data_IF_446320023406
#
_entry.id   IF_446320023406
#
_cell.length_a   1.000
_cell.length_b   1.000
_cell.length_c   1.000
_cell.angle_alpha   90.00
_cell.angle_beta   90.00
_cell.angle_gamma   90.00
#
_symmetry.space_group_name_H-M   'P 1'
#
loop_
_entity.id
_entity.type
_entity.pdbx_description
1 polymer ?
#
# COMPACT_ATOMS: atom_id res chain seq x y z
N UNK A 1 -5.45 -8.61 11.33
CA UNK A 1 -6.65 -9.44 11.68
C UNK A 1 -6.53 -10.53 11.20
N UNK A 2 -7.11 -10.96 9.77
CA UNK A 2 -6.99 -12.02 8.80
C UNK A 2 -5.68 -13.04 9.22
N UNK A 3 -4.24 -12.51 8.89
CA UNK A 3 -2.80 -13.92 9.33
C UNK A 3 -3.11 -13.89 10.88
N UNK A 4 -3.67 -13.22 12.19
CA UNK A 4 -3.48 -13.75 13.35
C UNK A 4 -4.71 -14.86 13.54
N UNK A 5 -5.98 -14.65 12.73
CA UNK A 5 -6.83 -15.53 12.50
C UNK A 5 -6.52 -17.06 11.95
N UNK A 6 -5.23 -17.02 11.19
CA UNK A 6 -4.64 -18.31 10.90
C UNK A 6 -3.49 -18.47 11.19
N UNK A 7 -3.03 -18.40 12.30
CA UNK A 7 -2.30 -18.80 13.22
C UNK A 7 -0.61 -17.81 13.05
N UNK A 8 -0.91 -17.06 12.11
CA UNK A 8 0.56 -16.06 12.15
C UNK A 8 1.23 -15.56 13.36
N UNK A 9 2.31 -15.06 13.41
CA UNK A 9 2.93 -14.74 14.01
C UNK A 9 2.88 -13.50 12.86
N UNK A 10 2.28 -12.40 14.17
CA UNK A 10 2.44 -10.93 12.64
C UNK A 10 3.37 -9.62 13.42
N UNK A 11 4.32 -9.23 12.64
CA UNK A 11 4.70 -8.04 12.74
C UNK A 11 3.95 -6.58 12.16
N UNK A 12 4.04 -5.54 12.63
CA UNK A 12 3.40 -4.58 11.61
C UNK A 12 5.15 -2.98 11.94
N UNK A 13 5.10 -2.91 10.89
CA UNK A 13 5.98 -2.17 10.76
C UNK A 13 5.79 -0.63 10.50
N UNK A 14 6.15 0.38 11.39
CA UNK A 14 6.47 2.22 10.57
C UNK A 14 7.63 2.57 10.55
N UNK A 15 7.77 3.57 9.90
CA UNK A 15 8.94 4.59 10.14
C UNK A 15 9.41 4.66 11.54
N UNK A 16 8.78 4.92 12.70
CA UNK A 16 8.97 5.04 13.75
C UNK A 16 7.59 4.58 14.42
N UNK A 17 7.83 3.34 15.23
CA UNK A 17 6.95 2.89 16.29
C UNK A 17 6.18 3.17 17.09
N UNK A 18 7.30 3.85 18.41
CA UNK A 18 7.41 4.32 19.37
C UNK A 18 6.31 5.76 19.09
N UNK A 19 5.88 6.61 18.22
CA UNK A 19 5.33 7.69 17.64
C UNK A 19 4.12 7.34 17.08
N UNK A 20 4.23 6.43 16.16
CA UNK A 20 2.82 5.50 15.68
C UNK A 20 2.11 5.09 17.25
N UNK A 21 1.14 5.71 16.62
CA UNK A 21 -0.48 5.11 17.22
C UNK A 21 -1.13 4.20 16.86
N UNK A 22 -0.46 3.42 15.99
CA UNK A 22 -1.29 2.05 15.44
C UNK A 22 -2.79 2.38 15.28
N UNK A 23 -3.33 3.16 15.16
CA UNK A 23 -4.97 3.30 15.46
C UNK A 23 -5.98 2.42 14.66
N UNK A 24 -5.58 1.89 13.89
CA UNK A 24 -6.65 0.53 13.23
C UNK A 24 -6.24 -0.64 13.80
N UNK A 25 -4.93 -1.21 14.54
CA UNK A 25 -5.16 -2.18 15.67
C UNK A 25 -5.35 -1.99 16.52
N UNK A 26 -5.28 -0.92 17.48
CA UNK A 26 -6.39 -0.43 18.47
C UNK A 26 -8.02 -0.51 17.75
N UNK A 27 -8.64 -0.20 16.97
CA UNK A 27 -9.76 -0.41 17.08
C UNK A 27 -10.32 -2.08 16.66
N UNK A 28 -9.37 -2.38 16.06
CA UNK A 28 -9.48 -4.28 15.72
C UNK A 28 -9.31 -4.95 17.02
N UNK A 29 -8.75 -4.44 18.16
CA UNK A 29 -8.39 -4.91 19.25
C UNK A 29 -7.30 -5.70 19.63
N UNK A 30 -6.46 -5.58 18.51
CA UNK A 30 -5.14 -6.88 18.14
C UNK A 30 -4.24 -5.98 18.38
N UNK A 31 -3.77 -4.68 19.34
CA UNK A 31 -2.37 -3.91 19.07
C UNK A 31 -1.48 -5.03 19.42
N UNK A 32 -1.90 -5.49 20.93
CA UNK A 32 -1.08 -6.36 21.62
C UNK A 32 -0.69 -7.75 21.34
N UNK A 33 -1.37 -8.48 19.93
CA UNK A 33 -1.35 -9.25 19.31
C UNK A 33 -0.62 -8.75 18.53
N UNK A 34 0.02 -8.22 17.71
CA UNK A 34 1.06 -7.84 16.98
C UNK A 34 2.14 -6.76 17.35
N UNK A 35 3.36 -7.68 17.49
CA UNK A 35 4.40 -6.80 17.25
C UNK A 35 4.94 -5.55 16.00
N UNK A 36 4.90 -4.63 17.44
CA UNK A 36 5.29 -3.09 16.46
C UNK A 36 7.07 -3.09 16.31
N UNK A 37 7.44 -2.55 14.83
CA UNK A 37 8.96 -2.61 14.89
C UNK A 37 9.05 -1.05 13.90
N UNK A 38 10.13 -0.39 14.00
CA UNK A 38 10.62 0.79 13.15
C UNK A 38 11.38 0.05 11.83
N UNK A 39 11.01 0.28 10.86
CA UNK A 39 11.62 0.11 9.62
C UNK A 39 11.37 1.29 8.59
N UNK A 40 12.72 2.04 8.87
CA UNK A 40 13.16 2.79 7.32
C UNK A 40 13.22 1.98 6.00
N UNK A 41 11.93 2.19 5.28
CA UNK A 41 11.78 1.41 4.10
C UNK A 41 12.63 2.06 2.66
N UNK A 42 13.51 3.02 2.97
CA UNK A 42 14.49 3.89 2.05
C UNK A 42 15.81 3.70 2.51
N UNK A 43 16.01 3.00 3.74
CA UNK A 43 17.17 2.45 3.64
C UNK A 43 17.60 0.70 3.85
N UNK A 44 18.80 0.48 2.94
CA UNK A 44 18.84 -0.92 2.83
C UNK A 44 18.84 -1.61 4.30
N UNK A 45 20.15 -0.88 5.14
CA UNK A 45 20.35 -1.91 6.04
C UNK A 45 19.03 -1.37 7.27
N UNK A 46 18.64 -0.65 7.46
CA UNK A 46 17.27 -0.90 8.31
C UNK A 46 16.35 -1.86 7.66
N UNK A 47 15.90 -2.20 6.50
CA UNK A 47 15.60 -3.09 5.65
C UNK A 47 16.03 -4.43 5.95
N UNK A 48 17.14 -4.63 5.71
CA UNK A 48 17.96 -6.12 5.84
C UNK A 48 18.53 -6.37 7.22
N UNK A 49 18.11 -5.63 8.30
CA UNK A 49 18.89 -5.68 9.19
C UNK A 49 17.24 -6.37 10.47
N UNK A 50 15.94 -5.85 9.85
CA UNK A 50 14.69 -6.56 10.01
C UNK A 50 14.56 -7.63 9.42
N UNK A 51 14.94 -8.03 8.60
CA UNK A 51 14.90 -9.29 7.60
C UNK A 51 15.73 -10.98 8.53
N UNK A 52 16.88 -9.91 8.86
CA UNK A 52 17.39 -10.85 9.46
C UNK A 52 17.57 -11.34 11.03
N UNK A 53 16.74 -10.29 11.94
CA UNK A 53 16.63 -10.41 13.28
C UNK A 53 14.97 -11.11 13.13
N UNK A 54 14.09 -10.63 11.93
CA UNK A 54 12.97 -11.43 12.35
C UNK A 54 12.33 -13.04 11.88
N UNK A 55 13.00 -12.60 11.10
CA UNK A 55 13.20 -14.28 10.02
C UNK A 55 11.95 -14.05 9.73
N UNK A 56 11.47 -13.49 8.56
CA UNK A 56 9.77 -13.63 8.04
C UNK A 56 9.76 -14.64 6.91
N UNK A 57 8.78 -15.89 7.12
CA UNK A 57 8.75 -16.39 5.90
C UNK A 57 7.62 -15.84 4.47
N UNK A 58 6.75 -14.99 5.05
CA UNK A 58 6.35 -13.90 3.97
C UNK A 58 6.18 -12.33 4.60
N UNK A 59 6.47 -11.45 3.68
CA UNK A 59 6.68 -10.06 3.36
C UNK A 59 5.08 -9.47 2.79
N UNK A 60 4.64 -8.70 3.14
CA UNK A 60 3.44 -8.07 2.54
C UNK A 60 4.02 -6.51 2.57
N UNK A 61 4.23 -5.91 1.28
CA UNK A 61 4.41 -4.39 1.48
C UNK A 61 3.40 -3.64 0.73
N UNK A 62 3.23 -2.83 1.95
CA UNK A 62 1.43 -2.42 2.18
C UNK A 62 2.21 -0.87 2.18
N UNK A 63 3.69 -0.55 2.15
CA UNK A 63 4.18 0.73 2.71
C UNK A 63 3.76 1.82 0.90
N UNK A 64 3.58 2.52 1.23
CA UNK A 64 4.27 3.98 0.90
C UNK A 64 2.90 5.13 0.45
N UNK A 65 3.30 6.20 -0.13
CA UNK A 65 2.22 7.17 -0.61
C UNK A 65 0.53 6.61 -1.11
N UNK A 66 -0.06 6.54 -0.86
CA UNK A 66 -1.46 6.13 -1.81
C UNK A 66 -2.44 7.08 -2.66
N UNK A 67 -1.86 8.45 -2.28
CA UNK A 67 -2.79 9.73 -3.25
C UNK A 67 -2.39 9.81 -4.55
N UNK A 68 -2.94 9.77 -5.44
CA UNK A 68 -3.09 9.83 -7.06
C UNK A 68 -2.63 11.64 -7.01
N UNK A 69 -3.70 12.48 -6.22
CA UNK A 69 -3.40 14.09 -6.09
C UNK A 69 -2.46 14.20 -5.98
N UNK A 70 -2.06 13.84 -4.62
CA UNK A 70 -0.31 13.89 -3.75
C UNK A 70 0.53 14.06 -4.40
N UNK A 71 0.59 12.82 -5.57
CA UNK A 71 1.45 12.82 -6.42
C UNK A 71 2.26 13.24 -6.95
N UNK A 72 1.23 14.69 -7.84
CA UNK A 72 1.18 15.43 -8.38
C UNK A 72 1.76 16.68 -7.56
N UNK A 73 1.62 16.84 -6.65
CA UNK A 73 2.16 18.24 -5.62
C UNK A 73 4.13 17.27 -5.40
N UNK A 74 3.85 16.29 -4.88
CA UNK A 74 4.79 15.75 -4.03
C UNK A 74 5.32 14.11 -5.18
N UNK A 75 5.84 14.35 -7.13
CA UNK A 75 6.40 13.39 -7.27
C UNK A 75 7.45 12.40 -6.32
N UNK A 76 8.96 13.09 -6.39
CA UNK A 76 9.84 12.78 -5.59
C UNK A 76 9.22 11.34 -4.36
N UNK A 77 8.48 12.23 -3.54
CA UNK A 77 7.81 10.87 -2.43
C UNK A 77 7.27 9.64 -2.98
N UNK A 78 6.35 9.82 -4.31
CA UNK A 78 5.38 8.68 -4.73
C UNK A 78 6.96 7.76 -5.65
N UNK A 79 8.22 8.30 -5.94
CA UNK A 79 8.80 7.08 -6.22
C UNK A 79 9.58 6.40 -5.31
N UNK A 80 10.18 7.80 -4.22
CA UNK A 80 10.75 7.14 -2.93
C UNK A 80 10.29 5.80 -2.65
N UNK A 81 9.02 6.37 -2.14
CA UNK A 81 8.15 6.03 -1.13
C UNK A 81 7.41 4.52 -1.84
N UNK A 82 7.22 3.72 -2.62
CA UNK A 82 7.01 3.43 -3.93
C UNK A 82 8.23 2.22 -4.73
N UNK A 83 8.53 3.13 -5.47
CA UNK A 83 9.84 2.54 -6.68
C UNK A 83 10.94 1.98 -5.78
N UNK A 84 11.44 3.36 -5.21
CA UNK A 84 13.37 2.90 -4.84
C UNK A 84 12.73 1.98 -3.40
N UNK A 85 11.66 2.14 -2.43
CA UNK A 85 11.51 1.18 -1.04
C UNK A 85 11.12 0.04 -1.53
N UNK A 86 10.59 -0.79 -2.88
CA UNK A 86 10.12 -1.88 -3.57
C UNK A 86 11.55 -2.55 -3.54
N UNK A 87 12.25 -1.95 -4.62
CA UNK A 87 13.67 -1.88 -4.79
C UNK A 87 14.61 -2.08 -3.52
N UNK A 88 14.61 -1.64 -2.83
CA UNK A 88 15.47 -1.83 -1.88
C UNK A 88 15.01 -3.19 -0.85
N UNK A 89 13.67 -3.18 -0.98
CA UNK A 89 13.19 -4.44 0.06
C UNK A 89 14.01 -6.02 -0.67
N UNK A 90 13.19 -6.01 -2.46
CA UNK A 90 13.99 -6.73 -2.86
C UNK A 90 15.25 -7.15 -2.76
N UNK A 91 16.49 -6.01 -3.01
CA UNK A 91 17.48 -6.41 -2.62
C UNK A 91 18.06 -7.02 -1.29
N UNK A 92 17.48 -6.29 -0.33
CA UNK A 92 17.72 -7.14 0.58
C UNK A 92 17.33 -8.50 1.34
N UNK A 93 16.07 -8.73 0.82
CA UNK A 93 15.56 -10.10 0.98
C UNK A 93 16.03 -11.14 -0.15
N UNK A 94 16.75 -10.67 -1.43
CA UNK A 94 17.68 -11.60 -2.00
C UNK A 94 18.89 -11.45 -1.25
N UNK A 95 19.59 -10.47 -0.76
CA UNK A 95 21.33 -10.09 0.24
C UNK A 95 20.93 -11.38 1.14
N UNK A 96 20.00 -11.52 1.85
CA UNK A 96 19.96 -12.85 3.02
C UNK A 96 19.87 -14.31 2.67
N UNK A 97 19.84 -14.14 1.34
CA UNK A 97 19.96 -16.29 0.55
C UNK A 97 18.56 -16.76 0.93
N UNK A 98 18.05 -15.85 1.83
CA UNK A 98 16.82 -16.98 2.48
C UNK A 98 15.53 -17.22 1.74
N UNK A 99 14.64 -17.65 0.96
CA UNK A 99 13.41 -18.12 0.62
C UNK A 99 12.41 -17.31 1.07
N UNK A 100 11.77 -15.98 0.65
CA UNK A 100 10.67 -15.52 1.48
C UNK A 100 9.76 -15.28 0.43
N UNK A 101 8.22 -15.21 0.90
CA UNK A 101 7.84 -14.60 0.15
C UNK A 101 7.04 -13.61 -0.28
N UNK A 102 7.17 -13.11 -1.15
CA UNK A 102 7.37 -11.33 -0.87
C UNK A 102 5.42 -11.21 -1.66
N UNK A 103 4.89 -10.23 -1.22
CA UNK A 103 3.81 -9.51 -1.69
C UNK A 103 3.75 -8.27 -2.04
N UNK A 104 4.01 -7.35 -2.97
CA UNK A 104 3.66 -5.81 -3.57
C UNK A 104 2.23 -5.59 -3.49
N UNK A 105 1.80 -4.49 -2.80
CA UNK A 105 0.34 -4.12 -3.01
C UNK A 105 0.74 -3.12 -3.94
N UNK A 106 0.25 -3.59 -5.61
CA UNK A 106 0.13 -2.97 -6.87
C UNK A 106 -0.99 -1.70 -6.73
N UNK A 107 -1.55 -1.38 -7.84
CA UNK A 107 -2.61 -0.28 -7.81
C UNK A 107 -3.24 -0.25 -9.56
N UNK A 108 -4.99 -0.39 -9.81
CA UNK A 108 -5.33 -0.04 -10.65
C UNK A 108 -4.77 0.97 -11.50
N UNK A 109 -4.64 2.19 -10.71
CA UNK A 109 -4.01 3.24 -11.33
C UNK A 109 -2.80 3.22 -12.63
N UNK A 110 -2.12 1.54 -12.66
CA UNK A 110 -0.86 1.23 -13.40
C UNK A 110 -1.65 1.40 -14.81
N UNK A 111 -2.84 0.81 -14.86
CA UNK A 111 -3.59 0.79 -16.37
C UNK A 111 -3.84 2.16 -16.83
N UNK A 112 -3.95 3.44 -16.27
CA UNK A 112 -4.50 4.45 -16.45
C UNK A 112 -6.02 4.27 -17.25
N UNK A 113 -5.86 5.15 -17.95
CA UNK A 113 -7.38 5.21 -18.93
C UNK A 113 -7.28 4.49 -19.92
N UNK A 114 -8.53 3.20 -19.56
CA UNK A 114 -8.58 2.20 -20.57
C UNK A 114 -9.70 2.57 -21.59
N UNK A 115 -10.14 3.69 -21.68
CA UNK A 115 -11.37 3.98 -22.85
C UNK A 115 -12.30 3.16 -22.08
N UNK A 116 -12.68 3.22 -21.15
CA UNK A 116 -13.88 2.67 -20.53
C UNK A 116 -13.96 1.03 -20.52
N UNK A 117 -13.15 0.07 -21.49
CA UNK A 117 -13.19 -1.60 -21.41
C UNK A 117 -12.40 -1.40 -19.85
N UNK A 118 -13.47 -2.74 -19.07
CA UNK A 118 -12.41 -3.16 -18.21
C UNK A 118 -11.17 -3.76 -18.25
N UNK A 119 -10.14 -3.64 -17.46
CA UNK A 119 -8.92 -4.09 -17.01
C UNK A 119 -8.64 -5.55 -17.02
N UNK A 120 -7.88 -6.50 -17.34
CA UNK A 120 -7.72 -8.08 -17.10
C UNK A 120 -5.55 -7.88 -16.77
N UNK A 121 -5.64 -9.01 -16.69
CA UNK A 121 -4.45 -9.16 -16.99
C UNK A 121 -3.40 -9.31 -18.23
N UNK A 122 -4.36 -8.90 -19.49
CA UNK A 122 -3.42 -8.91 -21.09
C UNK A 122 -3.23 -7.27 -21.22
N UNK A 123 -4.59 -6.31 -19.89
CA UNK A 123 -4.52 -4.90 -20.42
C UNK A 123 -2.70 -4.56 -19.99
N UNK A 124 -2.24 -3.33 -21.40
CA UNK A 124 -1.19 -2.70 -20.98
C UNK A 124 -1.12 -2.04 -19.71
N UNK A 125 -0.06 -1.44 -19.13
CA UNK A 125 0.43 -0.31 -18.52
C UNK A 125 0.14 1.02 -19.30
N UNK A 126 -0.20 1.83 -19.10
CA UNK A 126 -0.60 3.35 -19.72
C UNK A 126 -0.36 4.04 -18.12
N UNK A 127 0.04 4.12 -16.80
CA UNK A 127 -0.19 5.40 -16.02
C UNK A 127 0.03 6.25 -15.94
N UNK A 128 -0.89 7.30 -15.93
CA UNK A 128 -1.38 8.68 -15.85
C UNK A 128 -0.58 9.62 -14.87
N UNK A 129 -0.38 9.63 -13.97
CA UNK A 129 0.11 9.65 -12.76
C UNK A 129 1.64 9.48 -11.87
N UNK A 130 2.37 10.12 -11.17
CA UNK A 130 3.52 10.33 -10.96
C UNK A 130 3.15 8.55 -9.52
N UNK A 131 1.67 8.74 -9.06
CA UNK A 131 2.00 7.84 -8.61
C UNK A 131 1.53 6.11 -9.41
N UNK A 132 0.68 6.00 -10.05
CA UNK A 132 0.74 5.18 -11.07
C UNK A 132 1.89 4.90 -11.67
N UNK A 133 2.42 5.67 -12.18
CA UNK A 133 3.70 5.52 -12.76
C UNK A 133 5.08 4.71 -11.88
N UNK A 134 4.41 5.24 -10.39
CA UNK A 134 5.80 4.40 -9.39
C UNK A 134 5.01 3.32 -9.27
N UNK A 135 3.80 2.82 -9.02
CA UNK A 135 3.15 1.33 -9.13
C UNK A 135 3.61 0.80 -9.94
N UNK A 136 3.54 0.90 -11.19
CA UNK A 136 4.09 0.19 -12.34
C UNK A 136 5.76 -0.12 -12.46
N UNK A 137 6.16 0.55 -12.08
CA UNK A 137 7.52 1.02 -11.81
C UNK A 137 8.23 -0.36 -10.59
N UNK A 138 7.02 -0.24 -10.19
CA UNK A 138 7.21 -1.54 -8.89
C UNK A 138 7.17 -2.73 -8.77
N UNK A 139 5.54 -2.86 -9.86
CA UNK A 139 5.26 -4.13 -10.45
C UNK A 139 6.43 -4.63 -11.27
N UNK A 140 6.88 -3.99 -12.40
CA UNK A 140 8.58 -4.50 -13.19
C UNK A 140 9.07 -4.82 -12.62
N UNK A 141 9.71 -4.39 -11.42
CA UNK A 141 10.85 -4.55 -10.50
C UNK A 141 10.44 -5.87 -9.80
N UNK A 142 9.43 -6.01 -9.38
CA UNK A 142 8.66 -7.12 -8.66
C UNK A 142 8.92 -9.25 -9.51
N UNK A 143 8.75 -8.30 -11.01
CA UNK A 143 8.68 -9.38 -11.97
C UNK A 143 9.74 -9.70 -12.28
N UNK A 144 10.75 -8.83 -12.92
CA UNK A 144 12.30 -9.04 -12.98
C UNK A 144 12.82 -9.57 -12.05
N UNK A 145 12.65 -9.42 -10.46
CA UNK A 145 13.29 -10.23 -9.67
C UNK A 145 12.84 -11.69 -9.70
N UNK A 146 11.73 -11.81 -9.58
CA UNK A 146 11.30 -13.15 -9.60
C UNK A 146 11.58 -13.69 -10.89
N UNK A 147 11.73 -13.69 -11.96
CA UNK A 147 12.20 -14.14 -12.82
C UNK A 147 13.48 -14.83 -13.03
N UNK A 148 14.46 -13.18 -12.79
CA UNK A 148 15.92 -13.63 -12.50
C UNK A 148 16.43 -14.47 -11.90
N UNK A 149 15.87 -14.12 -10.04
CA UNK A 149 16.21 -14.99 -9.23
C UNK A 149 15.19 -15.87 -8.66
N UNK A 150 14.78 -16.60 -8.87
CA UNK A 150 13.65 -17.43 -9.36
C UNK A 150 12.85 -17.61 -7.82
N UNK A 151 12.47 -16.26 -6.98
CA UNK A 151 11.95 -15.92 -6.03
C UNK A 151 10.25 -16.00 -5.95
N UNK A 152 9.67 -16.37 -4.84
CA UNK A 152 8.50 -15.99 -4.65
C UNK A 152 7.70 -14.99 -4.54
N UNK A 153 8.22 -13.98 -5.44
CA UNK A 153 7.74 -12.65 -5.63
C UNK A 153 6.08 -12.43 -6.32
N UNK A 154 5.32 -11.88 -5.85
CA UNK A 154 4.04 -11.42 -6.46
C UNK A 154 3.47 -10.14 -6.38
N UNK A 155 2.82 -9.32 -7.39
CA UNK A 155 2.36 -7.84 -7.03
C UNK A 155 0.44 -8.17 -7.18
N UNK A 156 -0.21 -7.96 -6.07
CA UNK A 156 -1.78 -7.68 -6.44
C UNK A 156 -1.79 -6.26 -6.89
N UNK A 157 -2.64 -6.16 -8.01
CA UNK A 157 -3.02 -4.98 -8.71
C UNK A 157 -4.41 -4.82 -7.72
N UNK A 158 -4.49 -3.87 -6.97
CA UNK A 158 -5.42 -3.56 -6.42
C UNK A 158 -6.53 -2.28 -6.81
N UNK A 159 -7.74 -2.58 -6.80
CA UNK A 159 -8.74 -1.45 -7.38
C UNK A 159 -9.16 -0.71 -5.87
N UNK A 160 -10.00 0.09 -6.48
CA UNK A 160 -10.33 0.68 -5.04
C UNK A 160 -11.28 -0.35 -4.02
N UNK A 161 -10.98 -0.02 -3.09
CA UNK A 161 -10.72 -0.93 -2.04
C UNK A 161 -11.14 -0.28 -0.28
N UNK A 162 -12.64 -0.31 0.37
CA UNK A 162 -13.02 0.50 1.03
C UNK A 162 -13.45 -0.29 2.24
N UNK A 163 -13.18 0.30 3.77
CA UNK A 163 -13.52 0.19 4.75
C UNK A 163 -13.78 0.89 5.82
N UNK A 164 -14.48 0.78 7.26
CA UNK A 164 -15.11 1.37 8.59
C UNK A 164 -12.88 1.81 8.97
N UNK A 165 -12.41 1.29 8.25
CA UNK A 165 -10.44 1.94 8.76
C UNK A 165 -10.19 2.88 7.35
N UNK A 166 -10.63 2.92 6.57
CA UNK A 166 -9.97 3.63 5.76
C UNK A 166 -9.86 5.43 6.02
N UNK A 167 -8.68 6.01 5.68
CA UNK A 167 -8.25 7.38 6.38
C UNK A 167 -9.66 8.27 5.94
N UNK A 168 -10.10 9.12 6.73
CA UNK A 168 -10.65 10.60 6.35
C UNK A 168 -10.78 11.42 5.15
N UNK A 169 -9.76 11.28 4.57
CA UNK A 169 -9.12 11.92 3.12
C UNK A 169 -9.31 11.45 2.14
N UNK A 170 -10.24 10.01 2.30
CA UNK A 170 -10.73 9.13 0.98
C UNK A 170 -12.10 9.16 0.86
N UNK A 171 -12.60 9.41 -0.26
CA UNK A 171 -13.59 10.20 -0.79
C UNK A 171 -14.94 9.29 -0.23
N UNK A 172 -15.11 7.93 -0.13
CA UNK A 172 -15.98 7.65 0.80
C UNK A 172 -16.36 7.85 2.25
N UNK A 173 -14.91 7.81 3.06
CA UNK A 173 -14.90 8.03 4.20
C UNK A 173 -14.89 9.87 4.56
N UNK A 174 -15.15 10.84 3.36
CA UNK A 174 -15.10 12.18 3.35
C UNK A 174 -16.81 12.16 3.20
N UNK A 175 -17.63 11.00 2.28
CA UNK A 175 -18.64 11.53 2.33
C UNK A 175 -19.84 10.80 3.32
N UNK A 176 -19.15 10.15 4.08
CA UNK A 176 -20.22 9.70 5.19
C UNK A 176 -19.79 10.64 6.80
N UNK A 177 -18.26 10.94 6.61
CA UNK A 177 -18.38 11.81 7.92
C UNK A 177 -18.69 13.15 7.52
N UNK A 178 -18.76 14.02 6.52
CA UNK A 178 -19.37 15.18 6.46
C UNK A 178 -20.71 15.51 5.98
N UNK A 179 -21.59 13.83 6.17
CA UNK A 179 -23.16 13.61 6.30
C UNK A 179 -23.30 13.88 7.39
N UNK A 180 -22.72 12.73 8.58
CA UNK A 180 -23.13 12.88 9.83
C UNK A 180 -22.58 14.67 9.91
N UNK A 181 -21.51 15.34 9.55
CA UNK A 181 -21.57 17.15 10.31
C UNK A 181 -22.99 17.69 10.08
N UNK A 182 -23.07 17.27 8.81
CA UNK A 182 -24.32 17.93 7.80
C UNK A 182 -25.56 17.88 8.78
N UNK A 183 -26.10 16.24 9.50
CA UNK A 183 -26.64 15.57 10.27
C UNK A 183 -27.00 16.84 11.83
N UNK A 184 -26.09 16.93 11.89
CA UNK A 184 -25.48 17.52 13.53
C UNK A 184 -25.29 18.86 13.56
N UNK A 185 -25.70 19.69 12.23
CA UNK A 185 -25.36 21.22 12.47
C UNK A 185 -24.26 21.56 12.06
N UNK A 186 -23.25 20.63 11.91
CA UNK A 186 -21.47 21.80 12.23
C UNK A 186 -20.95 21.74 11.37
N UNK A 187 -21.43 20.92 9.89
CA UNK A 187 -21.11 21.63 8.20
C UNK A 187 -22.64 21.83 7.41
N UNK A 188 -22.56 22.42 6.56
CA UNK A 188 -23.73 22.95 5.55
C UNK A 188 -23.88 22.19 4.32
N UNK A 189 -22.42 21.96 3.85
CA UNK A 189 -21.83 21.57 2.74
C UNK A 189 -20.85 20.29 2.44
N UNK A 190 -21.29 19.34 1.66
CA UNK A 190 -20.27 18.38 1.32
C UNK A 190 -19.22 19.06 -0.28
N UNK A 191 -18.18 18.82 -0.08
CA UNK A 191 -17.28 19.54 -1.17
C UNK A 191 -16.40 18.35 -1.72
N UNK A 192 -16.83 18.02 -3.09
CA UNK A 192 -16.65 17.08 -3.80
C UNK A 192 -15.87 17.37 -5.09
N UNK A 193 -14.62 16.68 -5.45
CA UNK A 193 -14.45 16.84 -6.89
C UNK A 193 -15.17 16.38 -7.99
N UNK A 194 -14.18 16.47 -8.97
CA UNK A 194 -15.20 15.52 -10.25
C UNK A 194 -16.19 14.23 -9.78
N UNK A 195 -17.73 14.54 -10.04
CA UNK A 195 -18.59 13.45 -9.67
C UNK A 195 -18.57 12.78 -10.82
N UNK A 196 -18.70 13.23 -11.69
CA UNK A 196 -18.67 11.77 -13.00
C UNK A 196 -18.11 10.56 -12.96
N UNK A 197 -16.58 10.86 -12.01
CA UNK A 197 -16.06 9.84 -12.15
C UNK A 197 -16.21 8.72 -11.06
N UNK A 198 -16.16 7.23 -12.30
CA UNK A 198 -16.35 6.59 -12.29
C UNK A 198 -15.04 5.30 -11.93
N UNK A 199 -15.33 4.30 -10.86
CA UNK A 199 -13.91 3.35 -10.55
C UNK A 199 -14.81 2.32 -10.05
N UNK A 200 -14.10 1.31 -10.17
CA UNK A 200 -14.69 0.06 -9.11
C UNK A 200 -14.53 -0.13 -7.98
N UNK A 201 -15.45 -0.19 -7.11
CA UNK A 201 -15.51 -0.40 -5.93
C UNK A 201 -15.59 -1.78 -5.10
N UNK A 202 -14.49 -2.33 -3.98
CA UNK A 202 -14.61 -3.27 -3.39
C UNK A 202 -14.61 -3.12 -2.38
N UNK A 203 -15.33 -3.81 -1.18
CA UNK A 203 -15.58 -3.64 0.40
C UNK A 203 -14.80 -4.84 0.78
#
# INVERSE_FOLDING_TARGET
NFLLSKGYEVIGSSRDAEISQFTNLKKLGIYEKVKKISISINDFESVYNAINIYKPNEIYNLAGQSSVSLSFEQPLESIESITKATLIILNAIRSTGRIIKFYSAGSSECFGNTNSMPADEKTSFNPCSPYGISKASAYWLVKSFRSTYQQYFCTGILFNHESPLRPKRFVTQKIVQTILKIKNGSENKLYLGNIDTKRDWGW
#
